data_IF_899014384187
#
_entry.id   IF_899014384187
#
_cell.length_a   1.000
_cell.length_b   1.000
_cell.length_c   1.000
_cell.angle_alpha   90.00
_cell.angle_beta   90.00
_cell.angle_gamma   90.00
#
_symmetry.space_group_name_H-M   'P 1'
#
loop_
_entity.id
_entity.type
_entity.pdbx_description
1 polymer ?
#
# COMPACT_ATOMS: atom_id res chain seq x y z
N UNK A 1 -5.88 -15.76 -1.83
CA UNK A 1 -5.48 -14.54 -1.39
C UNK A 1 -7.26 -13.78 -1.35
N UNK A 2 -7.78 -13.03 -0.22
CA UNK A 2 -8.24 -12.58 0.23
C UNK A 2 -8.18 -10.70 0.69
N UNK A 3 -8.72 -10.12 -0.14
CA UNK A 3 -8.82 -8.59 -0.32
C UNK A 3 -9.77 -7.95 0.18
N UNK A 4 -9.97 -6.84 1.16
CA UNK A 4 -10.90 -6.35 2.07
C UNK A 4 -10.65 -4.71 1.82
N UNK A 5 -11.51 -3.89 1.06
CA UNK A 5 -11.28 -2.38 0.90
C UNK A 5 -12.48 -1.91 1.75
N UNK A 6 -12.21 -1.29 2.83
CA UNK A 6 -13.68 -0.14 3.17
C UNK A 6 -13.47 1.27 2.43
N UNK A 7 -14.17 1.17 1.77
CA UNK A 7 -14.77 2.40 0.83
C UNK A 7 -15.35 3.43 1.27
N UNK A 8 -15.00 4.51 1.48
CA UNK A 8 -15.84 5.17 1.83
C UNK A 8 -15.25 6.54 1.24
N UNK A 9 -16.63 7.80 1.04
CA UNK A 9 -16.08 8.74 0.47
C UNK A 9 -14.65 9.77 0.20
N UNK A 10 -14.16 9.56 1.76
CA UNK A 10 -12.72 10.11 1.84
C UNK A 10 -11.35 9.01 2.29
N UNK A 11 -12.34 7.88 2.34
CA UNK A 11 -11.63 6.38 2.81
C UNK A 11 -11.24 5.14 2.13
N UNK A 12 -10.05 4.71 2.02
CA UNK A 12 -9.87 3.49 1.06
C UNK A 12 -9.38 3.06 1.99
N UNK A 13 -9.42 1.95 3.00
CA UNK A 13 -8.17 1.29 3.61
C UNK A 13 -8.71 -0.34 3.65
N UNK A 14 -7.64 -1.34 3.16
CA UNK A 14 -8.44 -2.49 3.37
C UNK A 14 -6.72 -3.15 3.88
N UNK A 15 -7.21 -4.93 4.00
CA UNK A 15 -6.24 -5.44 4.30
C UNK A 15 -5.76 -6.77 3.68
N UNK A 16 -4.74 -7.20 3.39
CA UNK A 16 -4.54 -8.35 2.07
C UNK A 16 -3.79 -9.05 3.15
N UNK A 17 -4.69 -10.25 2.75
CA UNK A 17 -3.72 -11.50 3.58
C UNK A 17 -4.03 -12.62 2.76
N UNK A 18 -2.88 -13.97 2.99
CA UNK A 18 -2.23 -14.74 1.88
C UNK A 18 -1.76 -15.70 2.50
N UNK A 19 -2.42 -17.04 2.69
CA UNK A 19 -1.64 -18.40 3.03
C UNK A 19 -0.30 -18.65 2.32
N UNK A 20 -0.79 -18.59 0.59
CA UNK A 20 -0.01 -18.74 -0.16
C UNK A 20 0.62 -17.64 -1.31
N UNK A 21 1.75 -17.92 -1.79
CA UNK A 21 2.44 -16.84 -2.54
C UNK A 21 1.42 -16.43 -3.69
N UNK A 22 1.25 -15.03 -3.57
CA UNK A 22 0.38 -14.86 -5.10
C UNK A 22 0.97 -13.57 -5.42
N UNK A 23 0.53 -13.74 -6.92
CA UNK A 23 1.50 -12.53 -7.93
C UNK A 23 0.45 -12.17 -8.63
N UNK A 24 0.02 -10.63 -8.87
CA UNK A 24 -0.93 -9.91 -9.28
C UNK A 24 0.37 -9.33 -10.88
N UNK A 25 -0.49 -9.52 -11.60
CA UNK A 25 0.39 -8.55 -12.90
C UNK A 25 -0.40 -7.19 -12.99
N UNK A 26 0.11 -6.73 -13.99
CA UNK A 26 -0.11 -5.12 -14.26
C UNK A 26 -1.29 -4.65 -13.37
N UNK A 27 -1.09 -4.78 -12.24
CA UNK A 27 -1.19 -3.75 -11.45
C UNK A 27 -1.65 -2.26 -11.40
N UNK A 28 -1.95 -1.34 -11.06
CA UNK A 28 -2.07 0.32 -11.43
C UNK A 28 -3.32 0.45 -10.67
N UNK A 29 -3.00 1.40 -9.98
CA UNK A 29 -3.56 1.82 -8.76
C UNK A 29 -4.05 3.47 -9.19
N UNK A 30 -5.20 3.83 -8.83
CA UNK A 30 -5.95 5.11 -8.94
C UNK A 30 -5.16 6.32 -8.32
N UNK A 31 -4.57 6.37 -6.92
CA UNK A 31 -4.40 7.25 -5.81
C UNK A 31 -3.25 6.07 -5.15
N UNK A 32 -2.14 7.28 -5.18
CA UNK A 32 -1.04 6.63 -4.74
C UNK A 32 -1.39 5.65 -2.76
N UNK A 33 -0.84 4.83 -2.83
CA UNK A 33 -1.36 3.73 -1.51
C UNK A 33 0.30 3.89 -0.82
N UNK A 34 0.02 3.49 0.76
CA UNK A 34 0.64 3.74 1.80
C UNK A 34 0.52 1.97 2.17
N UNK A 35 1.46 1.32 2.01
CA UNK A 35 1.33 -0.23 2.93
C UNK A 35 2.29 -0.31 3.60
N UNK A 36 1.86 -1.11 4.61
CA UNK A 36 2.43 -1.81 6.26
C UNK A 36 2.51 -3.39 5.78
N UNK A 37 3.53 -3.88 5.63
CA UNK A 37 3.80 -5.31 5.68
C UNK A 37 4.13 -5.89 7.24
N UNK A 38 2.92 -6.61 7.69
CA UNK A 38 3.04 -6.79 9.08
C UNK A 38 3.52 -8.68 9.13
N UNK A 39 3.50 -9.71 8.40
CA UNK A 39 3.45 -10.57 7.78
C UNK A 39 3.97 -10.90 6.53
N UNK A 40 5.21 -11.97 6.34
CA UNK A 40 6.05 -12.01 5.27
C UNK A 40 6.47 -10.81 4.26
N UNK A 41 6.54 -10.58 3.16
CA UNK A 41 7.29 -10.09 2.35
C UNK A 41 6.38 -9.65 0.95
N UNK A 42 6.60 -8.57 0.30
CA UNK A 42 6.25 -7.74 -0.75
C UNK A 42 7.02 -7.38 -1.98
N UNK A 43 7.06 -8.08 -2.67
CA UNK A 43 7.99 -7.68 -4.35
C UNK A 43 7.02 -6.85 -5.11
N UNK A 44 7.81 -5.99 -5.65
CA UNK A 44 7.01 -4.90 -6.79
C UNK A 44 8.17 -4.75 -7.76
N UNK A 45 7.46 -5.31 -8.67
CA UNK A 45 8.43 -4.92 -9.70
C UNK A 45 8.08 -4.05 -11.02
N UNK A 46 8.54 -3.15 -11.48
CA UNK A 46 8.18 -2.39 -11.89
C UNK A 46 9.61 -1.99 -13.61
N UNK A 47 9.24 -2.27 -14.45
CA UNK A 47 10.23 -1.94 -15.57
C UNK A 47 11.23 -2.90 -14.78
N UNK A 48 12.82 -2.14 -14.94
CA UNK A 48 13.87 -3.52 -14.62
C UNK A 48 13.90 -3.03 -12.95
N UNK A 49 13.10 -2.14 -12.28
CA UNK A 49 13.54 -1.95 -10.88
C UNK A 49 12.64 -3.20 -9.95
N UNK A 50 13.18 -3.41 -8.59
CA UNK A 50 12.47 -4.42 -8.12
C UNK A 50 12.74 -3.91 -6.33
N UNK A 51 11.71 -4.16 -5.83
CA UNK A 51 11.41 -3.60 -4.49
C UNK A 51 10.73 -4.56 -3.64
N UNK A 52 11.71 -4.81 -2.38
CA UNK A 52 11.51 -6.08 -1.63
C UNK A 52 11.18 -5.25 -0.10
N UNK A 53 10.27 -5.47 0.17
CA UNK A 53 9.45 -5.09 1.55
C UNK A 53 8.87 -6.30 2.21
N UNK A 54 9.97 -6.46 3.05
CA UNK A 54 9.66 -7.42 4.53
C UNK A 54 9.07 -7.00 5.42
N UNK A 55 8.80 -7.39 6.42
CA UNK A 55 8.01 -7.04 7.63
C UNK A 55 8.27 -5.89 8.70
N UNK A 56 7.26 -5.22 8.45
CA UNK A 56 7.69 -4.26 9.46
C UNK A 56 7.81 -2.61 8.50
N UNK A 57 8.13 -3.12 6.98
CA UNK A 57 8.69 -2.24 5.99
C UNK A 57 6.83 -1.13 5.96
N UNK A 58 7.49 -0.20 5.81
CA UNK A 58 6.49 0.62 4.95
C UNK A 58 6.63 1.37 4.12
N UNK A 59 5.90 1.25 3.13
CA UNK A 59 6.01 1.24 1.30
C UNK A 59 5.18 2.40 0.54
N UNK A 60 5.69 3.51 -0.16
CA UNK A 60 4.41 4.10 -1.10
C UNK A 60 4.51 3.78 -2.14
N UNK A 61 3.55 2.99 -2.57
CA UNK A 61 2.72 2.54 -4.23
C UNK A 61 2.51 3.87 -5.06
N UNK A 62 3.14 3.49 -5.95
CA UNK A 62 2.39 5.43 -7.07
C UNK A 62 1.27 4.81 -7.24
N UNK A 63 0.88 5.92 -8.09
CA UNK A 63 -0.56 6.27 -8.68
C UNK A 63 0.21 5.83 -10.50
N UNK A 64 -0.89 5.30 -10.66
CA UNK A 64 -0.60 5.35 -12.35
C UNK A 64 0.12 4.44 -12.91
N UNK A 65 0.96 3.98 -12.07
CA UNK A 65 1.96 2.94 -13.07
C UNK A 65 1.77 1.82 -12.93
N UNK A 66 1.84 1.06 -13.77
CA UNK A 66 1.95 -0.45 -14.22
C UNK A 66 2.73 -0.98 -13.31
N UNK A 67 2.69 -2.24 -12.88
CA UNK A 67 3.47 -2.61 -11.57
C UNK A 67 3.22 -4.36 -11.54
N UNK A 68 3.96 -5.26 -11.28
CA UNK A 68 3.51 -6.69 -11.29
C UNK A 68 4.05 -6.86 -9.03
N UNK A 69 2.85 -7.25 -8.53
CA UNK A 69 3.29 -7.42 -7.21
C UNK A 69 3.38 -8.95 -6.88
N UNK A 70 4.05 -9.15 -5.93
CA UNK A 70 4.18 -10.71 -5.74
C UNK A 70 4.22 -10.50 -3.79
N UNK A 71 2.96 -11.45 -3.56
CA UNK A 71 2.73 -11.15 -2.17
C UNK A 71 3.39 -12.86 -1.58
N UNK A 72 4.47 -12.83 -0.73
CA UNK A 72 5.24 -14.14 -0.09
C UNK A 72 4.66 -14.43 1.19
N UNK A 73 4.19 -15.47 1.63
CA UNK A 73 3.81 -15.63 2.86
C UNK A 73 5.38 -16.06 3.38
N UNK A 74 5.04 -15.52 4.93
CA UNK A 74 6.34 -16.35 5.41
C UNK A 74 5.63 -17.29 7.02
N UNK A 75 6.21 -18.34 7.28
CA UNK A 75 5.56 -19.13 7.92
C UNK A 75 4.01 -19.10 8.12
N UNK A 76 3.54 -19.33 6.55
CA UNK A 76 2.24 -19.77 6.24
C UNK A 76 1.23 -18.43 5.99
N UNK A 77 1.88 -16.99 6.19
CA UNK A 77 1.08 -16.16 6.14
C UNK A 77 1.80 -14.81 5.42
N UNK A 78 1.05 -14.21 4.87
CA UNK A 78 1.74 -12.99 4.18
C UNK A 78 0.22 -11.95 4.70
N UNK A 79 0.33 -10.86 5.16
CA UNK A 79 -0.79 -9.83 5.74
C UNK A 79 0.19 -8.37 5.41
N UNK A 80 -0.78 -7.47 4.88
CA UNK A 80 -0.65 -6.47 4.96
C UNK A 80 -1.50 -5.15 5.52
N UNK A 81 -1.68 -3.79 5.76
CA UNK A 81 -2.06 -2.76 5.76
C UNK A 81 -2.02 -2.07 4.69
N UNK A 82 -3.23 -1.69 4.09
CA UNK A 82 -3.34 -1.09 2.60
C UNK A 82 -4.04 0.21 3.02
N UNK A 83 -3.74 1.38 2.83
CA UNK A 83 -3.95 3.18 2.57
C UNK A 83 -4.70 4.04 1.11
N UNK A 84 -5.06 3.71 0.92
CA UNK A 84 -5.33 4.72 -0.58
C UNK A 84 -5.32 6.43 0.19
N UNK A 85 -4.66 6.96 -0.46
CA UNK A 85 -3.98 8.39 -0.34
C UNK A 85 -5.16 8.97 -1.37
N UNK A 86 -6.41 9.18 -1.41
CA UNK A 86 -7.49 9.94 -2.40
C UNK A 86 -7.15 11.49 -2.41
N UNK A 87 -7.74 12.43 -2.87
CA UNK A 87 -7.42 13.48 -2.89
C UNK A 87 -7.89 14.25 -1.53
N UNK A 88 -9.59 13.86 -1.84
CA UNK A 88 -9.88 14.01 -0.36
C UNK A 88 -9.24 13.49 1.25
N UNK A 89 -8.96 12.48 0.78
CA UNK A 89 -7.62 11.82 1.99
C UNK A 89 -6.91 13.03 2.43
N UNK A 90 -5.85 13.50 1.38
CA UNK A 90 -4.74 14.20 1.00
C UNK A 90 -5.27 15.69 1.90
N UNK A 91 -6.70 16.02 0.93
CA UNK A 91 -7.13 17.42 1.86
C UNK A 91 -7.37 17.72 3.01
N UNK A 92 -7.96 16.85 3.50
CA UNK A 92 -8.33 16.26 4.83
C UNK A 92 -6.96 16.63 5.92
N UNK A 93 -5.82 15.69 5.95
CA UNK A 93 -5.01 15.44 6.36
C UNK A 93 -4.54 16.98 6.07
N UNK A 94 -3.87 17.84 5.24
CA UNK A 94 -3.74 19.10 4.88
C UNK A 94 -4.02 20.14 5.90
N UNK A 95 -5.67 20.08 6.20
CA UNK A 95 -6.64 20.69 7.17
C UNK A 95 -6.52 20.46 8.15
N UNK A 96 -6.13 19.11 8.96
CA UNK A 96 -6.03 19.05 10.12
C UNK A 96 -4.71 18.76 10.71
N UNK A 97 -3.16 18.67 9.75
CA UNK A 97 -2.31 18.41 10.05
C UNK A 97 -1.11 19.55 9.81
N UNK A 98 -1.67 19.92 8.56
CA UNK A 98 -0.39 20.98 8.02
C UNK A 98 -0.59 22.37 8.23
N UNK A 99 -1.83 22.53 9.54
CA UNK A 99 -1.64 24.06 9.98
C UNK A 99 -1.10 23.98 11.41
N UNK A 100 -0.65 22.62 11.79
CA UNK A 100 0.31 22.65 12.97
C UNK A 100 1.43 22.56 12.60
N UNK A 101 1.68 21.94 11.83
CA UNK A 101 2.98 21.33 11.37
C UNK A 101 3.71 22.47 11.78
N UNK A 102 4.65 22.03 12.46
CA UNK A 102 6.45 23.10 12.48
C UNK A 102 7.06 23.38 11.32
N UNK A 103 6.75 25.01 10.49
CA UNK A 103 7.14 24.89 9.43
C UNK A 103 8.83 25.40 9.83
N UNK A 104 9.85 24.79 8.78
CA UNK A 104 10.93 25.04 9.20
C UNK A 104 11.40 25.75 7.61
N UNK A 105 11.97 27.04 7.58
CA UNK A 105 11.73 27.59 6.33
C UNK A 105 13.32 28.17 6.28
#
# INVERSE_FOLDING_TARGET
MQEFYLQHKQLTAGEVSASKMHRLHQVKLFFPAICHITHGSKVIVQDDNRLVATRDALIIIPANTSMEIINQPANGMFRSDLLMLSPEILAEFKAHYLKSWPRTT
#
